data_IF_269377287604
#
_entry.id   IF_269377287604
#
_cell.length_a   1.000
_cell.length_b   1.000
_cell.length_c   1.000
_cell.angle_alpha   90.00
_cell.angle_beta   90.00
_cell.angle_gamma   90.00
#
_symmetry.space_group_name_H-M   'P 1'
#
loop_
_entity.id
_entity.type
_entity.pdbx_description
1 polymer ?
#
# COMPACT_ATOMS: atom_id res chain seq x y z
N UNK A 1 -36.79 -15.71 16.60
CA UNK A 1 -37.68 -16.24 15.96
C UNK A 1 -36.32 -16.60 14.95
N UNK A 2 -36.16 -18.04 14.42
CA UNK A 2 -35.49 -18.66 13.82
C UNK A 2 -35.43 -18.39 12.24
N UNK A 3 -34.51 -17.49 11.73
CA UNK A 3 -34.74 -17.79 10.47
C UNK A 3 -35.21 -18.94 9.48
N UNK A 4 -35.75 -19.29 8.45
CA UNK A 4 -36.14 -20.34 7.39
C UNK A 4 -34.66 -20.80 7.19
N UNK A 5 -33.91 -21.40 6.68
CA UNK A 5 -32.85 -22.30 6.30
C UNK A 5 -32.48 -21.41 4.87
N UNK A 6 -33.70 -21.17 4.20
CA UNK A 6 -33.36 -20.36 2.70
C UNK A 6 -33.20 -18.74 3.53
N UNK A 7 -33.96 -18.62 4.35
CA UNK A 7 -33.86 -16.95 4.80
C UNK A 7 -32.20 -16.72 4.89
N UNK A 8 -31.86 -17.70 5.91
CA UNK A 8 -30.33 -17.73 6.08
C UNK A 8 -29.43 -17.43 5.13
N UNK A 9 -29.44 -18.56 4.47
CA UNK A 9 -28.38 -18.45 3.37
C UNK A 9 -28.58 -17.18 2.59
N UNK A 10 -29.77 -16.90 2.20
CA UNK A 10 -29.89 -15.67 1.79
C UNK A 10 -29.72 -14.66 2.06
N UNK A 11 -29.31 -14.39 3.48
CA UNK A 11 -28.58 -13.09 3.99
C UNK A 11 -26.99 -13.43 3.92
N UNK A 12 -26.96 -14.78 4.18
CA UNK A 12 -25.44 -14.93 4.27
C UNK A 12 -24.64 -14.27 2.54
N UNK A 13 -24.98 -15.09 1.55
CA UNK A 13 -24.73 -14.52 0.46
C UNK A 13 -25.01 -13.45 0.46
N UNK A 14 -26.05 -12.37 -0.06
CA UNK A 14 -26.04 -10.77 0.20
C UNK A 14 -24.98 -10.31 1.44
N UNK A 15 -24.65 -10.83 2.04
CA UNK A 15 -23.63 -9.62 2.92
C UNK A 15 -22.01 -10.22 2.54
N UNK A 16 -21.97 -11.61 1.65
CA UNK A 16 -20.82 -12.02 1.35
C UNK A 16 -20.77 -11.37 -0.11
N UNK A 17 -21.62 -10.80 -0.80
CA UNK A 17 -20.92 -9.80 -2.06
C UNK A 17 -21.53 -8.46 -1.80
N UNK A 18 -22.16 -7.91 -0.71
CA UNK A 18 -21.66 -6.47 -0.49
C UNK A 18 -20.05 -6.10 0.23
N UNK A 19 -19.55 -7.48 0.92
CA UNK A 19 -18.53 -7.37 1.60
C UNK A 19 -17.32 -7.52 0.27
N UNK A 20 -17.30 -8.31 -0.56
CA UNK A 20 -16.93 -8.48 -1.92
C UNK A 20 -16.51 -7.11 -2.43
N UNK A 21 -17.92 -6.54 -3.17
CA UNK A 21 -18.19 -5.10 -4.01
C UNK A 21 -17.51 -4.46 -2.64
N UNK A 22 -17.28 -4.24 -1.59
CA UNK A 22 -16.39 -3.16 -1.61
C UNK A 22 -15.13 -3.79 -0.88
N UNK A 23 -14.34 -4.56 -1.37
CA UNK A 23 -13.33 -5.30 -1.07
C UNK A 23 -12.39 -4.91 -2.59
N UNK A 24 -13.47 -4.75 -3.42
CA UNK A 24 -13.15 -4.30 -4.76
C UNK A 24 -13.32 -3.15 -5.18
N UNK A 25 -13.80 -1.91 -4.65
CA UNK A 25 -13.33 -0.94 -4.58
C UNK A 25 -12.02 -0.44 -3.34
N UNK A 26 -11.90 -0.89 -2.73
CA UNK A 26 -10.96 -0.98 -2.09
C UNK A 26 -9.61 -0.83 -2.94
N UNK A 27 -9.75 -2.66 -3.73
CA UNK A 27 -8.37 -2.64 -4.69
C UNK A 27 -8.39 -1.67 -5.49
N UNK A 28 -9.42 -0.83 -6.65
CA UNK A 28 -9.64 -0.42 -7.42
C UNK A 28 -9.45 0.98 -6.89
N UNK A 29 -9.64 1.40 -4.86
CA UNK A 29 -8.49 2.66 -5.24
C UNK A 29 -7.19 2.35 -4.61
N UNK A 30 -6.46 1.33 -4.34
CA UNK A 30 -4.94 1.45 -4.27
C UNK A 30 -4.39 1.41 -5.95
N UNK A 31 -5.14 0.92 -6.67
CA UNK A 31 -4.84 1.24 -8.22
C UNK A 31 -4.72 2.35 -8.27
N UNK A 32 -5.53 3.21 -8.43
CA UNK A 32 -5.55 4.73 -8.57
C UNK A 32 -4.58 5.11 -7.83
N UNK A 33 -4.14 5.11 -6.33
CA UNK A 33 -2.99 5.69 -5.72
C UNK A 33 -1.55 5.00 -5.90
N UNK A 34 -1.57 3.77 -6.67
CA UNK A 34 -0.42 3.40 -7.73
C UNK A 34 -0.17 4.12 -8.43
N UNK A 35 -1.72 4.82 -9.22
CA UNK A 35 -0.88 5.53 -10.67
C UNK A 35 -0.55 7.04 -10.30
N UNK A 36 -1.12 7.38 -9.21
CA UNK A 36 -0.58 8.84 -8.32
C UNK A 36 0.75 8.85 -7.64
N UNK A 37 1.72 7.24 -7.66
CA UNK A 37 3.38 7.32 -7.47
C UNK A 37 3.72 7.10 -8.31
N UNK A 38 3.37 6.66 -9.55
CA UNK A 38 4.09 6.93 -10.97
C UNK A 38 4.23 8.36 -10.97
N UNK A 39 2.89 9.21 -11.36
CA UNK A 39 3.31 10.25 -11.50
C UNK A 39 4.17 11.35 -10.64
N UNK A 40 4.36 10.80 -9.80
CA UNK A 40 4.85 11.51 -8.97
C UNK A 40 6.74 11.16 -8.94
N UNK A 41 6.86 10.11 -9.05
CA UNK A 41 8.17 9.41 -9.81
C UNK A 41 8.77 10.37 -11.25
N UNK A 42 7.61 10.67 -11.68
CA UNK A 42 8.00 11.10 -13.25
C UNK A 42 8.20 12.47 -12.73
N UNK A 43 7.55 13.36 -12.13
CA UNK A 43 7.74 14.64 -11.85
C UNK A 43 9.24 14.68 -10.94
N UNK A 44 9.61 13.83 -10.07
CA UNK A 44 10.99 13.79 -9.28
C UNK A 44 12.17 14.09 -10.32
N UNK A 45 11.75 13.36 -11.24
CA UNK A 45 12.94 13.04 -12.45
C UNK A 45 13.05 14.43 -13.47
N UNK A 46 11.68 15.31 -13.79
CA UNK A 46 11.28 16.18 -14.26
C UNK A 46 12.09 17.70 -13.62
N UNK A 47 11.83 17.50 -12.18
CA UNK A 47 11.84 18.57 -10.88
C UNK A 47 13.02 19.60 -11.49
N UNK A 48 14.14 18.98 -11.18
CA UNK A 48 15.41 19.64 -11.79
C UNK A 48 15.58 21.03 -12.98
N UNK A 49 15.00 19.88 -14.24
CA UNK A 49 14.62 21.15 -15.20
C UNK A 49 13.68 21.85 -15.53
N UNK A 50 12.55 21.77 -14.22
CA UNK A 50 11.40 22.91 -14.05
C UNK A 50 11.75 23.95 -13.35
N UNK A 51 12.77 23.44 -11.99
CA UNK A 51 13.26 24.43 -11.00
C UNK A 51 14.53 25.29 -12.49
N UNK A 52 14.94 25.06 -13.03
CA UNK A 52 16.19 26.11 -13.90
C UNK A 52 15.33 26.76 -14.85
N UNK A 53 13.56 26.81 -15.19
CA UNK A 53 12.98 27.13 -16.22
C UNK A 53 12.49 28.15 -15.07
N UNK A 54 11.85 28.16 -13.83
CA UNK A 54 11.34 28.96 -12.81
C UNK A 54 11.86 29.82 -12.02
N UNK A 55 13.50 29.56 -12.06
CA UNK A 55 13.66 30.07 -11.11
C UNK A 55 14.64 31.70 -11.38
N UNK A 56 15.06 31.67 -12.98
CA UNK A 56 15.19 32.73 -13.56
C UNK A 56 14.02 34.57 -13.78
N UNK A 57 12.80 33.73 -13.69
CA UNK A 57 11.34 34.24 -13.22
C UNK A 57 11.60 35.30 -11.56
N UNK A 58 12.16 34.77 -10.64
CA UNK A 58 12.54 34.63 -9.35
C UNK A 58 13.80 34.92 -9.02
N UNK A 59 14.78 35.63 -9.17
CA UNK A 59 15.85 36.64 -9.38
C UNK A 59 16.29 36.43 -7.35
N UNK A 60 15.80 36.43 -6.72
CA UNK A 60 16.00 36.52 -5.02
C UNK A 60 16.00 34.81 -4.22
N UNK A 61 15.36 33.97 -5.33
CA UNK A 61 15.96 32.56 -4.34
C UNK A 61 16.71 31.93 -4.59
N UNK A 62 17.34 31.27 -3.91
CA UNK A 62 18.32 30.53 -3.85
C UNK A 62 17.59 28.85 -4.51
N UNK A 63 18.71 28.91 -5.46
CA UNK A 63 18.41 27.73 -6.23
C UNK A 63 18.15 26.07 -5.49
N UNK A 64 19.49 26.13 -4.38
CA UNK A 64 19.53 25.01 -3.60
C UNK A 64 18.12 24.85 -2.62
N UNK A 65 17.55 25.75 -2.25
CA UNK A 65 16.66 25.63 -1.32
C UNK A 65 15.53 25.51 -1.90
N UNK A 66 15.22 26.03 -3.34
CA UNK A 66 13.82 25.93 -3.61
C UNK A 66 13.92 24.36 -4.75
N UNK A 67 15.18 23.41 -4.88
CA UNK A 67 15.58 22.48 -5.41
C UNK A 67 14.91 21.41 -4.01
N UNK A 68 15.29 21.70 -2.40
CA UNK A 68 15.34 20.85 -1.36
C UNK A 68 13.41 21.26 -0.92
N UNK A 69 13.76 22.06 -0.86
CA UNK A 69 11.81 22.28 -0.35
C UNK A 69 10.74 21.68 -1.74
N UNK A 70 11.40 21.71 -2.98
CA UNK A 70 10.44 20.71 -3.96
C UNK A 70 10.43 19.17 -3.91
N UNK A 71 11.73 19.02 -3.38
CA UNK A 71 11.76 17.49 -2.75
C UNK A 71 11.20 17.04 -1.41
N UNK A 72 11.38 18.16 -0.49
CA UNK A 72 10.61 17.84 0.59
C UNK A 72 9.76 17.65 0.44
N UNK A 73 9.01 18.67 -0.12
CA UNK A 73 7.32 18.62 -0.60
C UNK A 73 6.67 17.38 -1.08
N UNK A 74 7.17 16.91 -2.11
CA UNK A 74 7.06 15.33 -2.84
C UNK A 74 7.34 14.23 -2.00
N UNK A 75 8.16 14.33 -1.24
CA UNK A 75 8.47 13.50 0.19
C UNK A 75 7.09 13.26 1.32
N UNK A 76 6.65 14.11 1.60
CA UNK A 76 5.30 14.87 2.37
C UNK A 76 4.59 14.50 1.83
N UNK A 77 4.23 14.08 0.71
CA UNK A 77 3.27 13.83 -0.03
C UNK A 77 3.06 12.60 0.18
N UNK A 78 4.20 11.83 -0.39
CA UNK A 78 4.42 10.29 -0.88
C UNK A 78 4.64 9.56 0.67
N UNK A 79 4.36 10.44 1.55
CA UNK A 79 4.30 9.61 3.29
C UNK A 79 3.26 9.68 3.19
N UNK A 80 2.17 10.55 2.93
CA UNK A 80 0.59 10.42 3.22
C UNK A 80 0.54 9.25 2.41
N UNK A 81 0.67 9.05 1.14
CA UNK A 81 0.33 7.85 0.14
C UNK A 81 0.92 7.11 0.27
N UNK A 82 1.59 6.65 1.68
CA UNK A 82 2.29 5.76 2.24
C UNK A 82 1.64 5.35 2.94
N UNK A 83 1.27 6.06 4.07
CA UNK A 83 0.60 5.97 5.15
C UNK A 83 -1.06 5.34 5.08
N UNK A 84 -1.38 6.02 3.91
CA UNK A 84 -2.69 5.78 3.38
C UNK A 84 -2.94 4.17 3.01
N UNK A 85 -2.00 3.72 2.03
CA UNK A 85 -1.77 2.81 1.92
C UNK A 85 -1.72 1.54 2.76
N UNK A 86 -0.69 1.93 4.05
CA UNK A 86 -0.78 0.63 5.25
C UNK A 86 -2.17 0.35 5.93
N UNK A 87 -3.28 1.97 5.59
CA UNK A 87 -4.60 1.35 6.20
C UNK A 87 -5.36 0.89 5.66
N UNK A 88 -5.28 1.19 4.21
CA UNK A 88 -5.72 0.35 3.18
C UNK A 88 -5.65 -1.30 3.42
N UNK A 89 -4.30 -1.69 3.57
CA UNK A 89 -3.42 -3.17 3.70
C UNK A 89 -4.44 -3.50 4.85
N UNK A 90 -4.18 -2.71 5.61
CA UNK A 90 -5.34 -3.58 6.90
C UNK A 90 -6.53 -3.76 6.90
N UNK A 91 -7.72 -3.13 5.78
CA UNK A 91 -8.77 -3.24 5.80
C UNK A 91 -9.06 -4.36 4.72
N UNK A 92 -7.76 -4.54 3.89
CA UNK A 92 -7.83 -5.91 2.54
C UNK A 92 -7.65 -7.22 3.77
N UNK A 93 -6.67 -6.98 4.93
CA UNK A 93 -6.86 -8.97 5.63
C UNK A 93 -8.43 -8.46 6.42
N UNK A 94 -9.29 -7.80 6.80
CA UNK A 94 -10.11 -7.72 7.61
C UNK A 94 -11.20 -8.63 6.21
N UNK A 95 -11.42 -7.95 5.54
CA UNK A 95 -11.97 -8.54 3.84
C UNK A 95 -11.76 -9.76 3.84
N UNK A 96 -10.48 -10.34 3.29
CA UNK A 96 -10.23 -11.93 2.80
C UNK A 96 -10.75 -12.49 4.39
N UNK A 97 -10.84 -11.87 5.63
CA UNK A 97 -10.65 -13.10 6.51
C UNK A 97 -11.93 -13.02 6.41
N UNK A 98 -13.11 -11.89 6.31
CA UNK A 98 -14.60 -12.28 6.49
C UNK A 98 -15.32 -12.93 5.34
N UNK A 99 -14.89 -12.80 4.55
CA UNK A 99 -15.40 -13.00 3.39
C UNK A 99 -14.80 -14.37 3.67
N UNK A 100 -14.08 -15.06 3.73
CA UNK A 100 -13.81 -16.92 3.62
C UNK A 100 -14.40 -17.17 5.15
N UNK A 101 -14.69 -16.38 6.05
CA UNK A 101 -15.85 -16.93 7.03
C UNK A 101 -17.31 -16.97 6.35
N UNK A 102 -17.51 -16.02 6.06
CA UNK A 102 -19.40 -15.94 4.96
C UNK A 102 -19.20 -17.27 4.14
N UNK A 103 -18.17 -17.71 2.91
CA UNK A 103 -17.58 -18.67 2.33
C UNK A 103 -17.80 -20.18 2.95
N UNK A 104 -17.34 -20.46 4.33
CA UNK A 104 -17.55 -21.64 5.30
C UNK A 104 -19.03 -21.76 5.51
N UNK A 105 -19.39 -20.42 6.02
CA UNK A 105 -20.69 -20.64 6.51
C UNK A 105 -21.97 -21.22 5.02
N UNK A 106 -21.64 -20.27 3.88
CA UNK A 106 -22.30 -20.34 3.24
C UNK A 106 -22.29 -22.11 2.29
N UNK A 107 -21.34 -23.09 2.60
CA UNK A 107 -20.86 -24.27 1.99
C UNK A 107 -21.15 -24.92 3.10
N UNK A 108 -21.31 -24.67 4.31
CA UNK A 108 -22.46 -25.80 5.63
C UNK A 108 -23.60 -25.53 4.91
N UNK A 109 -24.50 -24.36 4.67
CA UNK A 109 -26.05 -24.20 4.74
C UNK A 109 -26.26 -25.11 3.31
N UNK A 110 -25.26 -25.08 2.50
CA UNK A 110 -25.47 -25.97 1.08
C UNK A 110 -25.32 -27.03 0.77
N UNK A 111 -24.52 -27.62 2.15
CA UNK A 111 -23.75 -28.76 2.50
C UNK A 111 -23.20 -29.61 1.11
N UNK A 112 -22.37 -28.85 0.61
CA UNK A 112 -21.25 -28.76 -0.23
C UNK A 112 -19.66 -29.86 0.55
N UNK A 113 -19.24 -30.51 -0.28
CA UNK A 113 -18.08 -30.95 0.04
C UNK A 113 -17.29 -29.56 0.72
N UNK A 114 -16.01 -29.82 1.46
CA UNK A 114 -15.01 -28.84 1.90
C UNK A 114 -13.89 -28.66 0.84
N UNK A 115 -14.02 -29.41 -0.30
CA UNK A 115 -13.38 -29.75 -1.43
C UNK A 115 -13.81 -29.12 -2.52
N UNK A 116 -15.03 -28.37 -2.53
CA UNK A 116 -16.13 -28.22 -3.22
C UNK A 116 -15.11 -27.04 -3.85
N UNK A 117 -15.04 -26.78 -5.62
CA UNK A 117 -14.03 -25.57 -5.89
C UNK A 117 -14.93 -24.25 -6.33
N UNK A 118 -16.90 -24.48 -5.74
CA UNK A 118 -17.87 -23.06 -5.80
C UNK A 118 -17.30 -22.84 -4.56
N UNK A 119 -17.38 -21.29 -4.01
CA UNK A 119 -16.60 -20.85 -3.18
C UNK A 119 -15.03 -21.25 -2.25
N UNK A 120 -14.22 -21.22 -3.29
CA UNK A 120 -12.92 -21.32 -2.95
C UNK A 120 -11.90 -20.46 -3.16
N UNK A 121 -12.48 -19.44 -1.78
CA UNK A 121 -11.48 -18.25 -1.31
C UNK A 121 -10.51 -19.23 -0.27
N UNK A 122 -10.23 -20.66 -0.21
CA UNK A 122 -9.54 -21.02 0.50
C UNK A 122 -8.09 -20.83 0.60
N UNK A 123 -7.55 -19.93 1.36
CA UNK A 123 -6.32 -19.75 1.71
C UNK A 123 -5.71 -21.27 2.26
N UNK A 124 -5.59 -22.46 1.33
CA UNK A 124 -4.79 -23.49 1.60
C UNK A 124 -3.08 -23.22 1.98
N UNK A 125 -2.43 -23.90 2.56
CA UNK A 125 -1.21 -24.16 2.74
C UNK A 125 -0.32 -23.21 1.56
N UNK A 126 -1.18 -23.73 0.40
CA UNK A 126 -0.34 -23.86 -0.70
C UNK A 126 -0.48 -22.11 -1.32
N UNK A 127 -1.85 -21.75 -1.22
CA UNK A 127 -2.07 -20.93 -1.76
C UNK A 127 -1.39 -19.32 -0.79
N UNK A 128 -1.80 -19.88 0.66
CA UNK A 128 -1.38 -18.80 1.58
C UNK A 128 0.11 -18.74 1.28
N UNK A 129 1.20 -19.51 1.33
CA UNK A 129 2.68 -19.50 0.60
C UNK A 129 2.56 -18.59 -0.65
N UNK A 130 1.87 -19.20 -1.75
CA UNK A 130 2.17 -18.46 -2.89
C UNK A 130 1.51 -16.43 -2.57
N UNK A 131 0.35 -16.41 -1.68
CA UNK A 131 0.20 -15.22 -1.18
C UNK A 131 1.82 -14.47 -0.27
N UNK A 132 1.83 -14.99 0.37
CA UNK A 132 3.13 -14.55 1.32
C UNK A 132 4.37 -14.35 0.54
N UNK A 133 4.27 -15.09 -0.62
CA UNK A 133 5.67 -15.34 -1.51
C UNK A 133 5.12 -13.94 -2.43
N UNK A 134 4.44 -13.84 -3.12
CA UNK A 134 4.05 -12.75 -4.10
C UNK A 134 4.36 -11.42 -2.99
N UNK A 135 3.44 -11.50 -2.14
CA UNK A 135 3.32 -10.55 -1.11
C UNK A 135 5.22 -10.01 -0.56
N UNK A 136 6.21 -11.11 -0.55
CA UNK A 136 7.36 -10.61 -0.29
C UNK A 136 7.78 -10.01 -1.47
N UNK A 137 7.81 -10.42 -2.82
CA UNK A 137 8.08 -9.73 -4.18
C UNK A 137 7.37 -8.51 -4.02
N UNK A 138 6.19 -8.23 -3.75
CA UNK A 138 6.28 -7.09 -4.15
C UNK A 138 6.32 -5.91 -2.74
N UNK A 139 6.51 -6.54 -1.97
CA UNK A 139 7.14 -5.67 -0.57
C UNK A 139 8.44 -5.29 -0.68
N UNK A 140 9.59 -6.00 -1.24
CA UNK A 140 11.15 -6.19 -1.84
C UNK A 140 11.08 -5.18 -2.90
N UNK A 141 10.25 -5.14 -3.81
CA UNK A 141 10.00 -4.19 -5.02
C UNK A 141 9.30 -3.08 -4.48
N UNK A 142 8.27 -2.28 -3.89
CA UNK A 142 8.40 -1.33 -3.37
C UNK A 142 9.53 -0.86 -2.41
N UNK A 143 10.38 -1.67 -1.51
CA UNK A 143 11.39 -1.22 -0.82
C UNK A 143 12.35 -0.33 -1.96
N UNK A 144 12.54 -0.98 -3.43
CA UNK A 144 14.12 -0.78 -3.86
C UNK A 144 13.57 0.16 -4.18
N UNK A 145 12.11 0.40 -4.71
CA UNK A 145 11.44 1.54 -5.81
C UNK A 145 11.70 3.22 -4.69
N UNK A 146 11.36 2.36 -3.72
CA UNK A 146 11.40 3.92 -2.41
C UNK A 146 12.83 4.19 -2.23
N UNK A 147 13.88 3.34 -2.17
CA UNK A 147 14.67 3.74 -1.83
C UNK A 147 15.94 4.18 -3.29
N UNK A 148 15.38 3.56 -4.43
CA UNK A 148 16.15 4.33 -5.58
C UNK A 148 15.06 5.74 -6.29
N UNK A 149 14.25 5.78 -6.15
CA UNK A 149 13.62 6.80 -7.03
C UNK A 149 13.15 8.26 -5.57
N UNK A 150 12.87 7.77 -4.54
CA UNK A 150 12.39 8.39 -3.40
C UNK A 150 13.66 9.35 -2.60
N UNK A 151 14.62 8.36 -2.36
CA UNK A 151 15.66 8.99 -1.53
C UNK A 151 16.76 8.86 -2.58
N UNK A 152 17.40 7.89 -3.31
CA UNK A 152 18.29 8.54 -3.70
C UNK A 152 18.81 9.10 -4.75
N UNK A 153 17.80 9.02 -5.97
CA UNK A 153 17.12 9.82 -6.83
C UNK A 153 17.60 11.80 -6.33
N UNK A 154 16.66 12.03 -5.47
CA UNK A 154 16.80 13.60 -5.18
C UNK A 154 17.95 13.50 -4.63
N UNK A 155 18.67 12.97 -3.45
CA UNK A 155 20.27 12.74 -3.35
C UNK A 155 21.35 13.14 -4.03
N UNK A 156 21.18 12.77 -4.69
CA UNK A 156 22.45 12.94 -5.92
C UNK A 156 22.04 14.45 -6.24
N UNK A 157 20.73 14.61 -6.96
CA UNK A 157 20.67 16.58 -8.12
C UNK A 157 20.85 16.89 -6.82
N UNK A 158 20.24 16.56 -5.01
CA UNK A 158 20.80 17.90 -4.54
C UNK A 158 22.71 18.09 -4.27
N UNK A 159 23.17 16.91 -3.70
CA UNK A 159 24.56 16.83 -4.28
C UNK A 159 25.53 17.95 -5.45
N UNK A 160 24.43 17.84 -6.16
CA UNK A 160 24.91 18.70 -7.01
C UNK A 160 24.89 20.34 -7.52
N UNK A 161 23.51 21.00 -6.18
CA UNK A 161 23.72 21.90 -5.62
C UNK A 161 24.19 22.57 -4.39
N UNK A 162 23.93 21.48 -2.86
CA UNK A 162 24.73 22.04 -2.10
C UNK A 162 24.58 20.56 -1.33
N UNK A 163 25.59 20.51 -0.89
CA UNK A 163 25.83 18.89 -0.21
C UNK A 163 25.18 18.83 1.05
N UNK A 164 24.92 19.87 1.74
CA UNK A 164 24.45 20.23 3.23
C UNK A 164 22.87 20.04 2.73
N UNK A 165 22.34 20.53 2.02
CA UNK A 165 21.01 19.85 1.73
C UNK A 165 20.22 18.35 1.61
N UNK A 166 21.63 18.23 0.65
CA UNK A 166 21.48 16.71 0.39
C UNK A 166 21.47 15.60 1.99
N UNK A 167 22.47 15.87 2.02
CA UNK A 167 22.58 15.39 3.69
C UNK A 167 21.32 15.42 4.63
N UNK A 168 20.84 16.49 4.74
CA UNK A 168 19.59 16.97 5.38
C UNK A 168 18.54 16.27 4.73
N UNK A 169 18.05 16.18 3.50
CA UNK A 169 17.32 15.69 3.10
C UNK A 169 17.55 14.14 3.07
N UNK A 170 17.90 13.89 2.72
CA UNK A 170 19.21 11.89 2.99
C UNK A 170 18.52 11.70 4.50
N UNK A 171 18.79 12.21 5.69
CA UNK A 171 18.20 12.09 6.69
C UNK A 171 16.76 12.14 7.27
N UNK A 172 16.47 12.75 6.66
CA UNK A 172 15.06 12.67 6.76
C UNK A 172 14.09 11.67 6.31
N UNK A 173 14.34 11.81 4.35
CA UNK A 173 14.15 10.61 4.39
C UNK A 173 14.65 9.33 4.68
N UNK A 174 15.57 8.81 5.29
CA UNK A 174 15.49 7.63 5.79
C UNK A 174 14.77 7.64 7.39
N UNK A 175 14.73 8.58 7.97
CA UNK A 175 14.05 8.79 9.39
C UNK A 175 12.39 8.18 9.01
N UNK A 176 11.85 8.66 7.71
CA UNK A 176 10.86 8.66 7.51
C UNK A 176 10.46 7.33 6.83
N UNK A 177 11.18 7.03 6.28
CA UNK A 177 11.26 5.19 5.82
C UNK A 177 11.76 4.12 7.12
N UNK A 178 12.63 4.49 7.85
CA UNK A 178 12.41 3.58 9.23
C UNK A 178 11.08 3.70 10.05
N UNK A 179 10.46 5.02 9.98
CA UNK A 179 9.66 4.91 10.83
C UNK A 179 8.32 4.20 10.31
N UNK A 180 8.15 4.21 8.35
CA UNK A 180 6.87 3.13 8.07
C UNK A 180 7.53 1.92 8.24
N UNK A 181 8.28 1.56 8.08
CA UNK A 181 8.93 0.01 8.13
C UNK A 181 8.52 -0.49 9.55
N UNK A 182 8.75 0.43 10.57
CA UNK A 182 8.35 -0.03 11.87
C UNK A 182 6.57 -0.17 12.17
N UNK A 183 6.19 0.81 11.49
CA UNK A 183 4.40 0.64 11.60
C UNK A 183 4.13 -0.37 10.82
N UNK A 184 4.53 -0.68 9.67
CA UNK A 184 4.15 -1.91 8.71
C UNK A 184 4.56 -2.82 9.11
N UNK A 185 6.05 -3.27 10.24
CA UNK A 185 6.21 -4.19 10.99
C UNK A 185 4.90 -4.53 12.05
N UNK A 186 4.69 -3.72 12.71
CA UNK A 186 3.70 -3.51 13.86
C UNK A 186 2.59 -3.79 13.05
N UNK A 187 1.78 -3.63 12.24
CA UNK A 187 0.26 -3.75 11.33
C UNK A 187 0.72 -5.50 10.98
N UNK A 188 1.91 -5.99 10.88
CA UNK A 188 1.67 -7.03 9.86
C UNK A 188 1.80 -8.36 11.01
N UNK A 189 2.49 -7.57 11.89
CA UNK A 189 2.42 -8.58 13.26
C UNK A 189 1.46 -8.84 13.97
N UNK A 190 -0.02 -7.65 13.88
CA UNK A 190 -1.32 -7.71 14.84
C UNK A 190 -1.76 -8.94 13.87
N UNK A 191 -2.08 -9.13 12.48
CA UNK A 191 -2.56 -9.95 11.87
C UNK A 191 -1.63 -11.31 12.03
N UNK A 192 -0.49 -11.63 11.73
CA UNK A 192 0.26 -12.61 12.25
C UNK A 192 0.87 -13.14 13.27
N UNK A 193 0.25 -12.59 14.27
CA UNK A 193 0.48 -13.49 15.53
C UNK A 193 -0.83 -13.61 15.90
N UNK A 194 -1.72 -13.50 15.38
CA UNK A 194 -3.13 -14.06 15.66
C UNK A 194 -2.95 -15.55 14.82
N UNK A 195 -2.88 -16.91 15.87
CA UNK A 195 -3.18 -18.37 15.45
C UNK A 195 -4.26 -18.45 14.92
N UNK A 196 -4.83 -17.75 13.60
CA UNK A 196 -5.49 -18.30 12.60
C UNK A 196 -5.72 -18.63 11.54
N UNK A 197 -3.94 -18.67 11.01
CA UNK A 197 -3.27 -19.44 10.20
C UNK A 197 -2.49 -20.40 10.56
N UNK A 198 -3.31 -21.56 11.60
CA UNK A 198 -2.67 -22.78 11.31
C UNK A 198 -3.61 -23.99 11.66
#
# INVERSE_FOLDING_TARGET
MDATPNQRLEYLYKEYVRLNDKAEDLINSTYDDFKSLGVVGAVIIVWKPISEIILPTIPKLDSSLFLFLGFLSLLIILGLVALSNLIKQSYSWYFVYNLQAYEVEIKKELREAEDSRIFNFNLGKGETRFIIASYRLTFRTFVLSFASFITFVPFVILCYSSVFYAVLYLSISLIGFLAYLQIFKRVLKQYSSNKFLL
#
